data_IF_499234842648
#
_entry.id   IF_499234842648
#
_cell.length_a   1.000
_cell.length_b   1.000
_cell.length_c   1.000
_cell.angle_alpha   90.00
_cell.angle_beta   90.00
_cell.angle_gamma   90.00
#
_symmetry.space_group_name_H-M   'P 1'
#
loop_
_entity.id
_entity.type
_entity.pdbx_description
1 polymer ?
#
# COMPACT_ATOMS: atom_id res chain seq x y z
N UNK A 1 28.24 25.59 -3.46
CA UNK A 1 27.88 25.02 -2.09
C UNK A 1 29.16 24.40 -1.46
N UNK A 2 29.72 24.99 -0.48
CA UNK A 2 30.55 24.42 0.12
C UNK A 2 29.90 22.96 1.75
N UNK A 3 30.54 22.09 1.81
CA UNK A 3 30.22 21.39 3.03
C UNK A 3 31.40 21.18 3.97
N UNK A 4 30.98 21.48 5.44
CA UNK A 4 32.02 21.01 6.60
C UNK A 4 31.72 20.10 7.39
N UNK A 5 31.97 18.98 7.82
CA UNK A 5 31.14 18.06 8.83
C UNK A 5 30.06 17.84 9.14
N UNK A 6 29.55 17.47 7.61
CA UNK A 6 27.81 17.47 7.45
C UNK A 6 27.25 18.22 7.24
N UNK A 7 27.68 20.16 7.58
CA UNK A 7 26.96 21.07 7.55
C UNK A 7 27.07 21.85 6.27
N UNK A 8 26.10 22.47 5.71
CA UNK A 8 26.76 23.54 4.49
C UNK A 8 26.97 24.55 5.11
N UNK A 9 28.32 24.91 4.89
CA UNK A 9 29.17 25.74 5.71
C UNK A 9 29.47 27.20 4.41
N UNK A 10 29.02 26.98 3.08
CA UNK A 10 28.87 28.21 2.39
C UNK A 10 27.75 28.01 1.33
N UNK A 11 27.44 28.87 0.43
CA UNK A 11 26.34 28.70 -0.25
C UNK A 11 26.74 30.48 -1.11
N UNK A 12 26.62 29.72 -2.98
CA UNK A 12 27.33 31.05 -3.92
C UNK A 12 27.50 30.52 -5.15
N UNK A 13 28.11 31.74 -5.50
CA UNK A 13 28.83 31.04 -7.25
C UNK A 13 30.00 29.82 -7.14
N UNK A 14 30.34 29.10 -8.14
CA UNK A 14 30.98 28.43 -8.14
C UNK A 14 32.80 28.88 -8.33
N UNK A 15 32.89 30.10 -8.95
CA UNK A 15 34.12 30.68 -8.79
C UNK A 15 34.42 31.42 -7.33
N UNK A 16 33.27 31.82 -6.78
CA UNK A 16 33.79 32.45 -5.49
C UNK A 16 33.62 31.09 -4.38
N UNK A 17 33.18 30.44 -4.72
CA UNK A 17 33.35 28.80 -3.76
C UNK A 17 34.91 28.13 -3.77
N UNK A 18 35.11 27.79 -5.27
CA UNK A 18 36.71 27.64 -5.54
C UNK A 18 38.18 28.58 -4.90
N UNK A 19 37.68 29.48 -4.96
CA UNK A 19 38.60 30.66 -4.58
C UNK A 19 38.67 30.36 -3.23
N UNK A 20 37.38 30.39 -2.39
CA UNK A 20 37.43 30.91 -1.29
C UNK A 20 37.72 29.13 -0.32
N UNK A 21 37.73 27.48 -0.57
CA UNK A 21 38.00 26.59 -0.76
C UNK A 21 39.34 25.89 -1.39
N UNK A 22 39.94 26.50 -1.63
CA UNK A 22 40.79 25.90 -2.61
C UNK A 22 41.57 23.97 -2.14
N UNK A 23 41.35 23.81 -1.45
CA UNK A 23 41.83 22.55 -0.65
C UNK A 23 40.92 21.52 -0.65
N UNK A 24 39.25 22.35 -0.92
CA UNK A 24 38.06 21.03 -0.78
C UNK A 24 37.67 20.15 -1.91
N UNK A 25 37.40 18.85 -1.76
CA UNK A 25 37.21 18.24 -2.70
C UNK A 25 36.20 18.65 -3.47
N UNK A 26 36.42 18.44 -4.70
CA UNK A 26 35.53 19.25 -5.64
C UNK A 26 34.70 18.16 -6.17
N UNK A 27 33.41 17.89 -6.56
CA UNK A 27 31.88 17.11 -6.71
C UNK A 27 31.45 17.69 -7.65
N UNK A 28 31.88 18.04 -9.23
CA UNK A 28 30.72 18.17 -9.73
C UNK A 28 29.58 17.66 -10.47
N UNK A 29 28.32 17.96 -10.25
CA UNK A 29 26.94 17.64 -10.46
C UNK A 29 26.34 18.24 -11.30
N UNK A 30 26.97 18.13 -12.96
CA UNK A 30 26.73 18.72 -13.66
C UNK A 30 25.41 19.56 -14.26
N UNK A 31 25.69 20.37 -13.03
CA UNK A 31 24.14 21.25 -13.25
C UNK A 31 22.75 21.08 -12.78
N UNK A 32 22.75 19.19 -11.90
CA UNK A 32 21.82 18.97 -10.85
C UNK A 32 21.48 19.59 -10.10
N UNK A 33 20.37 20.18 -9.64
CA UNK A 33 19.61 20.93 -8.59
C UNK A 33 19.95 20.33 -7.21
N UNK A 34 20.11 20.88 -6.54
CA UNK A 34 20.27 20.54 -4.83
C UNK A 34 19.38 21.28 -3.87
N UNK A 35 18.59 20.42 -3.42
CA UNK A 35 17.85 20.95 -2.22
C UNK A 35 18.36 20.47 -0.53
N UNK A 36 17.40 20.74 0.31
CA UNK A 36 17.65 20.14 1.55
C UNK A 36 16.41 18.89 1.13
N UNK A 37 16.81 17.79 1.71
CA UNK A 37 16.21 16.58 1.90
C UNK A 37 15.19 16.42 2.15
N UNK A 38 13.76 16.11 2.24
CA UNK A 38 12.15 16.19 2.24
C UNK A 38 12.45 15.63 3.91
N UNK A 39 11.90 15.93 4.68
CA UNK A 39 11.62 15.34 5.94
C UNK A 39 9.94 15.34 6.05
N UNK A 40 9.39 14.40 6.03
CA UNK A 40 8.04 13.91 6.35
C UNK A 40 7.90 13.70 7.77
N UNK A 41 7.11 14.72 8.38
CA UNK A 41 6.81 14.60 9.96
C UNK A 41 5.39 13.92 10.25
N UNK A 42 4.87 13.21 9.07
CA UNK A 42 3.34 12.70 9.83
C UNK A 42 3.67 11.32 8.48
N UNK A 43 4.05 10.69 8.57
CA UNK A 43 4.45 9.22 7.24
C UNK A 43 3.71 8.43 7.79
N UNK A 44 2.78 7.32 7.28
CA UNK A 44 2.28 6.12 7.19
C UNK A 44 2.98 5.28 6.72
N UNK A 45 4.57 4.84 6.93
CA UNK A 45 4.86 3.82 6.15
C UNK A 45 4.61 2.60 5.98
N UNK A 46 3.91 1.84 6.94
CA UNK A 46 3.76 0.36 6.94
C UNK A 46 2.39 0.90 5.74
N UNK A 47 1.68 1.46 5.82
CA UNK A 47 0.31 1.34 4.68
C UNK A 47 1.10 2.24 3.55
N UNK A 48 1.68 2.68 3.40
CA UNK A 48 2.74 3.26 2.01
C UNK A 48 2.96 1.95 1.17
N UNK A 49 4.14 1.45 2.32
CA UNK A 49 4.84 -0.16 1.83
C UNK A 49 3.83 -1.08 1.66
N UNK A 50 2.54 -1.39 2.32
CA UNK A 50 1.28 -2.19 2.17
C UNK A 50 0.56 -2.01 0.22
N UNK A 51 0.78 -0.45 0.40
CA UNK A 51 -0.02 -0.11 -1.42
C UNK A 51 0.88 0.09 -2.40
N UNK A 52 2.12 -0.06 -2.52
CA UNK A 52 3.48 -0.30 -3.09
C UNK A 52 3.58 -2.00 -3.96
N UNK A 53 3.36 -2.39 -2.39
CA UNK A 53 3.53 -4.06 -2.78
C UNK A 53 2.67 -5.15 -2.55
N UNK A 54 1.15 -4.32 -2.15
CA UNK A 54 -0.19 -5.00 -2.43
C UNK A 54 -0.85 -5.26 -4.06
N UNK A 55 -1.81 -5.99 -4.05
CA UNK A 55 -2.24 -5.31 -5.47
C UNK A 55 -3.30 -4.44 -5.33
N UNK A 56 -2.97 -3.54 -6.57
CA UNK A 56 -4.03 -2.35 -6.95
C UNK A 56 -4.78 -2.91 -7.53
N UNK A 57 -6.44 -2.20 -7.59
CA UNK A 57 -6.99 -2.43 -7.94
C UNK A 57 -7.73 -1.29 -8.42
N UNK A 58 -6.99 -0.17 -8.56
CA UNK A 58 -7.72 1.60 -8.59
C UNK A 58 -7.70 1.08 -10.14
N UNK A 59 -7.42 0.60 -11.72
CA UNK A 59 -7.87 0.37 -12.41
C UNK A 59 -8.71 -0.50 -13.07
N UNK A 60 -9.28 -0.89 -11.91
CA UNK A 60 -10.68 -2.13 -11.98
C UNK A 60 -12.17 -0.88 -12.29
N UNK A 61 -12.47 -1.66 -13.57
CA UNK A 61 -13.47 -1.00 -14.11
C UNK A 61 -15.08 -1.32 -14.09
N UNK A 62 -14.34 -2.70 -13.36
CA UNK A 62 -15.38 -3.67 -13.14
C UNK A 62 -15.43 -4.60 -12.13
N UNK A 63 -16.57 -5.19 -11.53
CA UNK A 63 -16.23 -6.88 -10.74
C UNK A 63 -15.34 -7.64 -11.28
N UNK A 64 -15.93 -8.22 -12.99
CA UNK A 64 -15.08 -8.90 -13.38
C UNK A 64 -14.11 -8.75 -13.85
N UNK A 65 -13.41 -7.04 -13.90
CA UNK A 65 -11.98 -6.70 -14.03
C UNK A 65 -11.13 -6.88 -12.46
N UNK A 66 -12.24 -6.49 -11.38
CA UNK A 66 -11.22 -6.60 -10.63
C UNK A 66 -11.41 -8.26 -9.98
N UNK A 67 -11.94 -9.30 -10.27
CA UNK A 67 -11.75 -10.41 -10.13
C UNK A 67 -10.58 -11.03 -11.05
N UNK A 68 -10.53 -10.95 -12.03
CA UNK A 68 -9.57 -10.87 -12.83
C UNK A 68 -8.17 -10.53 -12.80
N UNK A 69 -7.86 -9.18 -12.13
CA UNK A 69 -6.81 -8.76 -11.48
C UNK A 69 -6.45 -9.50 -10.16
N UNK A 70 -7.04 -10.07 -9.54
CA UNK A 70 -7.14 -10.82 -8.06
C UNK A 70 -6.45 -12.11 -8.79
N UNK A 71 -7.32 -12.70 -9.66
CA UNK A 71 -6.40 -14.26 -10.41
C UNK A 71 -5.39 -14.19 -10.56
N UNK A 72 -5.01 -13.04 -11.44
CA UNK A 72 -3.50 -12.65 -12.10
C UNK A 72 -2.68 -12.27 -11.19
N UNK A 73 -2.84 -11.76 -9.75
CA UNK A 73 -2.02 -11.66 -8.53
C UNK A 73 -1.69 -13.31 -7.85
N UNK A 74 -3.07 -13.54 -7.34
CA UNK A 74 -2.79 -15.49 -6.89
C UNK A 74 -2.32 -15.99 -7.93
N UNK A 75 -2.18 -16.30 -9.21
CA UNK A 75 -1.56 -17.30 -10.14
C UNK A 75 -0.02 -16.80 -10.09
N UNK A 76 0.51 -15.38 -10.06
CA UNK A 76 1.75 -14.53 -9.84
C UNK A 76 2.19 -15.26 -8.10
N UNK A 77 1.78 -15.17 -7.17
CA UNK A 77 2.08 -15.43 -5.84
C UNK A 77 1.51 -16.66 -5.03
N UNK A 78 1.94 -18.17 -5.59
CA UNK A 78 1.16 -18.92 -4.76
C UNK A 78 1.62 -19.34 -3.71
N UNK A 79 -0.07 -19.54 -2.95
CA UNK A 79 0.24 -19.81 -1.81
C UNK A 79 0.47 -18.77 -0.73
N UNK A 80 0.49 -17.33 -1.68
CA UNK A 80 0.45 -15.98 -0.44
C UNK A 80 -0.65 -15.32 -0.57
N UNK A 81 -0.67 -15.08 1.40
CA UNK A 81 -1.97 -14.22 1.73
C UNK A 81 -2.30 -13.06 0.60
N UNK A 82 -3.38 -12.55 -0.07
CA UNK A 82 -3.08 -11.60 -0.74
C UNK A 82 -3.49 -10.03 -0.13
N UNK A 83 -3.26 -9.50 -0.08
CA UNK A 83 -3.65 -7.66 0.03
C UNK A 83 -3.75 -7.05 -1.08
N UNK A 84 -4.98 -6.60 -1.21
CA UNK A 84 -5.52 -5.27 -2.29
C UNK A 84 -5.88 -4.10 -1.53
N UNK A 85 -5.84 -3.21 -2.37
CA UNK A 85 -6.82 -1.96 -2.70
C UNK A 85 -7.14 -1.23 -3.60
N UNK A 86 -7.87 -0.17 -3.47
CA UNK A 86 -8.12 0.79 -4.56
C UNK A 86 -9.47 0.63 -5.49
N UNK A 87 -10.17 -0.22 -5.38
CA UNK A 87 -11.68 -0.93 -5.66
C UNK A 87 -12.13 0.25 -5.76
N UNK A 88 -12.88 0.69 -6.55
CA UNK A 88 -14.00 1.61 -6.06
C UNK A 88 -15.60 1.11 -6.84
N UNK A 89 -16.64 0.69 -6.36
CA UNK A 89 -17.72 0.51 -6.86
C UNK A 89 -18.72 1.36 -7.58
N UNK A 90 -18.34 2.31 -7.36
CA UNK A 90 -19.20 3.94 -7.67
C UNK A 90 -19.90 3.76 -8.61
N UNK A 91 -19.41 3.19 -10.02
CA UNK A 91 -20.06 2.75 -11.37
C UNK A 91 -20.61 1.66 -11.33
N UNK A 92 -20.70 0.67 -10.46
CA UNK A 92 -20.48 -0.85 -10.59
C UNK A 92 -21.38 -1.17 -10.10
N UNK A 93 -22.18 -2.47 -10.72
CA UNK A 93 -23.86 -2.90 -10.14
C UNK A 93 -23.83 -3.30 -8.59
N UNK A 94 -23.27 -3.45 -8.22
CA UNK A 94 -22.72 -4.10 -6.80
C UNK A 94 -20.91 -3.74 -6.54
N UNK A 95 -20.98 -3.74 -4.77
CA UNK A 95 -19.42 -4.37 -4.91
C UNK A 95 -18.85 -5.87 -4.99
N UNK A 96 -17.97 -5.93 -4.84
CA UNK A 96 -16.71 -7.62 -4.68
C UNK A 96 -17.46 -7.84 -3.61
N UNK A 97 -17.91 -9.54 -3.33
CA UNK A 97 -18.67 -10.28 -2.58
C UNK A 97 -17.59 -11.33 -2.18
N UNK A 98 -17.48 -12.48 -1.15
CA UNK A 98 -16.66 -13.15 -0.36
C UNK A 98 -16.78 -14.30 -1.66
N UNK A 99 -18.18 -14.59 -2.33
CA UNK A 99 -18.63 -15.68 -3.32
C UNK A 99 -17.27 -14.85 -4.46
N UNK A 100 -17.58 -13.86 -4.58
CA UNK A 100 -16.51 -13.89 -6.09
C UNK A 100 -14.72 -13.66 -5.71
N UNK A 101 -14.45 -13.16 -4.53
CA UNK A 101 -12.87 -13.70 -3.88
C UNK A 101 -12.64 -15.06 -4.38
N UNK A 102 -13.54 -16.01 -3.29
CA UNK A 102 -13.98 -17.29 -3.20
C UNK A 102 -13.38 -18.48 -4.58
N UNK A 103 -14.02 -17.81 -5.21
CA UNK A 103 -14.07 -17.99 -6.65
C UNK A 103 -12.75 -17.97 -7.41
N UNK A 104 -11.98 -17.11 -7.21
CA UNK A 104 -10.39 -17.52 -8.07
C UNK A 104 -9.44 -17.56 -6.66
N UNK A 105 -9.77 -17.21 -5.49
CA UNK A 105 -8.30 -17.29 -4.27
C UNK A 105 -7.92 -18.68 -4.18
N UNK A 106 -8.51 -19.83 -4.23
CA UNK A 106 -7.84 -20.99 -4.21
C UNK A 106 -7.44 -21.50 -3.06
N UNK A 107 -8.69 -21.01 -1.39
CA UNK A 107 -8.63 -20.98 -0.16
C UNK A 107 -7.65 -19.78 0.50
N UNK A 108 -7.30 -19.05 -0.35
CA UNK A 108 -6.11 -18.12 0.34
C UNK A 108 -6.74 -17.22 1.00
N UNK A 109 -6.26 -16.48 2.32
CA UNK A 109 -6.40 -15.15 2.82
C UNK A 109 -6.50 -14.22 1.58
N UNK A 110 -7.74 -13.09 1.83
CA UNK A 110 -7.80 -12.30 0.79
C UNK A 110 -8.56 -11.24 1.03
N UNK A 111 -7.87 -9.75 1.29
CA UNK A 111 -8.32 -8.75 1.66
C UNK A 111 -8.02 -7.64 0.68
N UNK A 112 -9.22 -6.76 0.32
CA UNK A 112 -9.11 -6.21 -0.48
C UNK A 112 -9.86 -5.17 -0.27
N UNK A 113 -9.34 -3.70 0.50
CA UNK A 113 -9.90 -2.77 0.85
C UNK A 113 -10.37 -1.67 -0.67
N UNK A 114 -11.63 -0.64 -0.26
CA UNK A 114 -12.07 -0.29 -1.28
C UNK A 114 -11.36 1.10 -1.18
N UNK A 115 -11.49 2.05 -2.29
CA UNK A 115 -10.40 3.13 -2.22
C UNK A 115 -10.86 4.16 -1.05
N UNK A 116 -11.80 4.32 -0.55
CA UNK A 116 -12.02 5.14 1.31
C UNK A 116 -11.59 4.51 2.04
N UNK A 117 -10.91 3.52 1.67
CA UNK A 117 -10.48 2.45 3.20
C UNK A 117 -11.41 2.51 4.08
N UNK A 118 -12.58 2.75 4.49
CA UNK A 118 -13.66 2.25 5.18
C UNK A 118 -14.55 1.32 5.50
N UNK A 119 -14.19 0.41 4.12
CA UNK A 119 -14.25 -1.13 4.06
C UNK A 119 -13.64 -1.69 2.98
N UNK A 120 -14.04 -3.42 3.23
CA UNK A 120 -13.29 -4.32 2.57
C UNK A 120 -13.91 -5.57 2.58
N UNK A 121 -13.49 -6.27 1.42
CA UNK A 121 -14.12 -7.56 0.42
C UNK A 121 -13.12 -8.04 1.31
N UNK A 122 -13.45 -9.52 2.09
CA UNK A 122 -12.55 -10.51 2.23
C UNK A 122 -13.33 -11.85 2.34
N UNK A 123 -12.06 -12.67 1.40
CA UNK A 123 -12.44 -14.45 1.62
C UNK A 123 -13.12 -15.03 2.53
N UNK A 124 -13.51 -16.16 2.36
CA UNK A 124 -14.09 -16.82 3.07
C UNK A 124 -13.15 -17.37 4.38
N UNK A 125 -11.79 -17.81 3.72
CA UNK A 125 -10.65 -17.71 4.23
C UNK A 125 -10.11 -16.79 5.35
N UNK A 126 -10.06 -16.02 4.98
CA UNK A 126 -9.84 -14.39 6.15
C UNK A 126 -10.65 -14.61 6.81
N UNK A 127 -12.23 -14.52 6.45
CA UNK A 127 -13.13 -14.18 7.33
C UNK A 127 -13.14 -15.39 8.67
N UNK A 128 -12.92 -16.81 8.55
CA UNK A 128 -12.73 -18.05 9.57
C UNK A 128 -11.57 -17.61 9.94
N UNK A 129 -10.59 -16.76 10.03
CA UNK A 129 -9.72 -16.67 11.03
C UNK A 129 -10.02 -15.73 12.33
N UNK A 130 -11.18 -14.65 12.12
CA UNK A 130 -11.65 -13.89 12.87
C UNK A 130 -12.38 -14.48 13.73
N UNK A 131 -12.01 -14.13 15.21
CA UNK A 131 -12.84 -14.70 16.52
C UNK A 131 -13.84 -13.24 16.53
N UNK A 132 -15.12 -14.15 16.93
CA UNK A 132 -16.34 -12.55 16.98
C UNK A 132 -16.41 -11.97 15.64
N UNK A 133 -16.24 -12.34 14.73
CA UNK A 133 -16.19 -11.53 13.31
C UNK A 133 -17.92 -11.35 12.95
N UNK A 134 -18.63 -11.99 13.36
CA UNK A 134 -20.02 -12.64 12.97
C UNK A 134 -20.99 -11.58 13.74
N UNK A 135 -20.45 -11.09 15.19
CA UNK A 135 -20.60 -10.28 15.93
C UNK A 135 -20.49 -8.65 15.89
N UNK A 136 -19.41 -8.51 15.32
CA UNK A 136 -18.92 -6.78 14.73
C UNK A 136 -19.99 -6.49 14.45
N UNK A 137 -19.90 -4.81 14.55
CA UNK A 137 -20.48 -4.17 14.13
C UNK A 137 -20.10 -3.50 12.52
N UNK A 138 -21.35 -3.51 11.60
CA UNK A 138 -20.52 -3.76 9.91
C UNK A 138 -20.62 -5.06 9.20
N UNK A 139 -20.50 -6.46 10.20
CA UNK A 139 -20.38 -7.56 9.89
C UNK A 139 -21.59 -7.49 8.74
N UNK A 140 -21.32 -8.40 7.05
CA UNK A 140 -22.30 -8.74 6.40
C UNK A 140 -21.40 -9.85 5.80
N UNK A 141 -22.19 -11.19 5.76
CA UNK A 141 -21.92 -12.51 5.43
C UNK A 141 -20.94 -12.41 3.97
N UNK A 142 -21.52 -11.67 3.20
CA UNK A 142 -21.53 -11.83 1.55
C UNK A 142 -20.48 -10.21 1.27
N UNK A 143 -21.24 -9.11 1.91
CA UNK A 143 -20.93 -8.03 1.79
C UNK A 143 -19.76 -7.83 1.94
N UNK A 144 -18.99 -6.89 1.74
CA UNK A 144 -17.77 -5.66 2.10
C UNK A 144 -18.04 -5.68 3.46
N UNK A 145 -17.28 -5.76 4.24
CA UNK A 145 -16.85 -5.34 6.00
C UNK A 145 -16.86 -4.07 6.15
N UNK A 146 -17.50 -3.58 6.94
CA UNK A 146 -17.15 -2.45 7.27
C UNK A 146 -17.04 -1.88 9.18
N UNK A 147 -16.77 -0.77 9.58
CA UNK A 147 -16.66 -0.34 10.90
C UNK A 147 -15.68 -1.17 11.58
N UNK A 148 -16.18 -2.34 12.77
CA UNK A 148 -15.41 -3.20 13.69
C UNK A 148 -15.27 -3.57 12.94
N UNK A 149 -16.24 -4.89 11.85
CA UNK A 149 -15.49 -5.92 11.55
C UNK A 149 -14.72 -5.22 10.42
N UNK A 150 -14.34 -4.61 9.52
CA UNK A 150 -13.48 -4.06 9.03
C UNK A 150 -12.27 -4.20 9.48
N UNK A 151 -11.95 -3.76 11.02
CA UNK A 151 -11.06 -3.77 11.82
C UNK A 151 -10.49 -4.63 12.32
N UNK A 152 -11.43 -5.64 12.03
CA UNK A 152 -11.18 -6.73 13.02
C UNK A 152 -10.08 -8.00 11.74
N UNK A 153 -10.90 -7.67 10.61
CA UNK A 153 -10.42 -8.44 9.21
C UNK A 153 -9.06 -7.43 8.81
N UNK A 154 -9.25 -6.41 8.53
CA UNK A 154 -7.44 -5.75 8.35
C UNK A 154 -6.58 -5.83 9.29
N UNK A 155 -6.71 -6.09 10.39
CA UNK A 155 -6.27 -6.76 11.49
C UNK A 155 -5.33 -8.12 11.53
N UNK A 156 -6.43 -8.76 11.30
CA UNK A 156 -5.73 -10.30 10.95
C UNK A 156 -4.80 -10.42 9.46
N UNK A 157 -5.66 -9.62 8.50
CA UNK A 157 -5.18 -9.56 7.18
C UNK A 157 -3.56 -9.12 6.98
N UNK A 158 -2.85 -7.87 8.31
CA UNK A 158 -1.69 -7.32 8.38
C UNK A 158 -0.85 -8.44 9.01
N UNK A 159 -1.41 -9.52 10.48
CA UNK A 159 -0.85 -10.72 11.02
C UNK A 159 -0.30 -11.71 9.72
N UNK A 160 -0.81 -11.97 8.51
CA UNK A 160 -0.64 -12.76 7.84
C UNK A 160 0.64 -12.20 6.87
N UNK A 161 0.88 -11.07 6.63
CA UNK A 161 1.34 -10.71 5.70
C UNK A 161 3.36 -11.19 6.21
N UNK A 162 4.21 -11.80 5.73
CA UNK A 162 5.57 -11.90 5.77
C UNK A 162 5.83 -10.44 6.02
N UNK A 163 7.07 -10.07 6.61
CA UNK A 163 7.90 -9.02 6.47
C UNK A 163 8.81 -8.84 5.15
N UNK A 164 8.67 -9.27 3.89
CA UNK A 164 9.08 -8.94 2.37
C UNK A 164 7.57 -8.25 2.15
N UNK A 165 6.65 -8.34 2.55
CA UNK A 165 5.54 -7.99 2.14
C UNK A 165 5.10 -6.46 3.08
N UNK A 166 5.41 -6.06 4.13
CA UNK A 166 5.02 -5.02 4.95
C UNK A 166 6.29 -3.72 4.96
#
# INVERSE_FOLDING_TARGET
MAVSDGVVAWLGSDEVGLEQFPDAEETDLAGAFVAPAFVDSHVHLSATGLRITGLDLSAATSIDHCVRLLAGHVAAHPGEPVWGHGWDDTTWPRPPTTADLDGVAGGLPVYLARVDVHSAAASSALRQRVAGLAGAGGFDAQNPLTADAHHLVRAEARRLLTVGQR
#
